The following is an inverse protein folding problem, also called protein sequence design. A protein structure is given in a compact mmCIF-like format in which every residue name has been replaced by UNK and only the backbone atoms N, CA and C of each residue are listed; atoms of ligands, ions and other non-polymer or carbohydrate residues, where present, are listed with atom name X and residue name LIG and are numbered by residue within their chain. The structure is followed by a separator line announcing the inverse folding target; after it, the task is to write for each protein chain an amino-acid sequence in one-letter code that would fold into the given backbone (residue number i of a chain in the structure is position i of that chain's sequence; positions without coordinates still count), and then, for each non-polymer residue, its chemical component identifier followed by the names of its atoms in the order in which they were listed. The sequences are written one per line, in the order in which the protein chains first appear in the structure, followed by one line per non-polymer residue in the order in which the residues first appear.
data_IF_276634129852
#
_entry.id   IF_276634129852
#
_cell.length_a   1.000
_cell.length_b   1.000
_cell.length_c   1.000
_cell.angle_alpha   90.00
_cell.angle_beta   90.00
_cell.angle_gamma   90.00
#
_symmetry.space_group_name_H-M   'P 1'
#
loop_
_entity.id
_entity.type
_entity.pdbx_description
1 polymer ?
#
# COMPACT_ATOMS: atom_id res chain seq x y z
N UNK A 1 0.68 5.31 -3.71
CA UNK A 1 -0.10 6.52 -2.59
C UNK A 1 0.58 6.15 -1.40
N UNK A 2 0.57 4.54 -0.89
CA UNK A 2 0.94 4.04 0.08
C UNK A 2 2.34 4.70 0.45
N UNK A 3 3.62 4.64 0.03
CA UNK A 3 4.81 5.21 0.25
C UNK A 3 4.69 6.40 0.64
N UNK A 4 3.80 7.65 0.58
CA UNK A 4 3.62 9.03 0.74
C UNK A 4 3.20 9.22 2.49
N UNK A 5 1.76 7.60 2.32
CA UNK A 5 1.34 7.53 3.71
C UNK A 5 2.16 6.81 4.60
N UNK A 6 2.72 6.30 4.34
CA UNK A 6 4.18 5.80 5.33
C UNK A 6 5.04 6.89 5.97
N UNK A 7 5.07 7.83 4.75
CA UNK A 7 6.26 8.81 5.36
C UNK A 7 5.71 9.98 6.13
N UNK A 8 3.99 10.01 5.89
CA UNK A 8 3.36 11.04 6.52
C UNK A 8 3.01 10.08 7.83
N UNK A 9 3.37 9.31 8.66
CA UNK A 9 2.52 8.44 9.75
C UNK A 9 2.49 9.29 10.50
N UNK A 10 3.63 9.97 11.23
CA UNK A 10 3.66 10.23 12.33
C UNK A 10 2.75 11.69 12.53
N UNK A 11 2.60 12.84 11.24
CA UNK A 11 2.26 14.02 10.52
C UNK A 11 0.75 13.21 11.03
N UNK A 12 0.55 12.42 10.21
CA UNK A 12 -0.73 11.47 10.10
C UNK A 12 -1.42 11.55 11.74
N UNK A 13 -0.53 11.01 12.29
CA UNK A 13 -1.24 10.24 13.89
C UNK A 13 -1.15 11.88 14.74
N UNK A 14 -0.41 12.25 14.92
CA UNK A 14 -0.71 14.14 15.72
C UNK A 14 -1.62 14.64 14.95
N UNK A 15 -2.09 14.87 13.88
CA UNK A 15 -3.33 15.49 12.83
C UNK A 15 -4.71 14.77 13.45
N UNK A 16 -4.55 13.39 13.81
CA UNK A 16 -5.94 13.03 14.29
C UNK A 16 -6.01 13.16 16.02
N UNK A 17 -5.00 13.37 16.71
CA UNK A 17 -5.08 13.46 17.81
C UNK A 17 -5.43 15.28 18.30
N UNK A 18 -4.66 15.78 17.38
CA UNK A 18 -5.10 17.53 17.11
C UNK A 18 -6.77 17.67 16.82
N UNK A 19 -6.90 16.92 15.69
CA UNK A 19 -8.23 16.96 15.38
C UNK A 19 -9.57 16.32 16.44
N UNK A 20 -9.21 15.18 16.70
CA UNK A 20 -10.01 14.59 17.54
C UNK A 20 -10.51 15.40 18.31
N UNK A 21 -8.87 15.93 19.51
CA UNK A 21 -9.66 17.15 20.92
C UNK A 21 -10.11 18.12 20.27
N UNK A 22 -9.91 19.07 19.19
CA UNK A 22 -10.60 20.20 18.32
C UNK A 22 -12.35 19.97 18.55
N UNK A 23 -12.46 18.36 18.06
CA UNK A 23 -14.19 17.95 17.72
C UNK A 23 -14.61 17.99 19.31
N UNK A 24 -13.98 17.03 20.17
CA UNK A 24 -14.50 16.84 21.56
C UNK A 24 -14.55 17.86 21.98
N UNK A 25 -13.58 19.23 22.06
CA UNK A 25 -14.03 20.61 22.82
C UNK A 25 -15.11 21.58 22.10
N UNK A 26 -15.55 21.34 20.64
CA UNK A 26 -16.64 21.59 20.11
C UNK A 26 -17.66 21.09 20.82
N UNK A 27 -17.63 19.76 20.93
CA UNK A 27 -19.29 19.14 21.54
C UNK A 27 -19.52 19.42 23.11
N UNK A 28 -18.20 19.38 23.39
CA UNK A 28 -18.48 20.40 25.30
C UNK A 28 -19.10 21.61 25.28
N UNK A 29 -18.39 22.64 24.56
CA UNK A 29 -19.41 23.45 24.32
C UNK A 29 -20.48 23.62 23.46
N UNK A 30 -21.14 22.80 23.25
CA UNK A 30 -22.12 22.59 22.66
C UNK A 30 -22.30 23.21 21.43
N UNK A 31 -20.92 23.19 20.53
CA UNK A 31 -21.43 23.54 19.28
C UNK A 31 -21.88 23.29 18.09
N UNK A 32 -21.01 21.22 18.47
CA UNK A 32 -21.80 20.37 17.71
C UNK A 32 -22.18 18.83 18.76
N UNK A 33 -22.67 17.94 17.65
CA UNK A 33 -23.34 17.03 18.75
C UNK A 33 -22.10 15.67 18.72
N UNK A 34 -21.96 15.12 19.21
CA UNK A 34 -21.44 13.73 19.79
C UNK A 34 -22.09 12.59 18.55
N UNK A 35 -23.05 12.93 18.50
CA UNK A 35 -23.41 11.89 16.72
C UNK A 35 -23.16 12.03 15.48
N UNK A 36 -22.23 13.60 15.56
CA UNK A 36 -21.93 13.94 14.25
C UNK A 36 -20.31 13.87 14.43
N UNK A 37 -19.37 12.65 14.63
CA UNK A 37 -18.35 12.91 14.45
C UNK A 37 -17.89 12.57 13.09
N UNK A 38 -17.06 13.06 12.59
CA UNK A 38 -16.41 12.55 11.23
C UNK A 38 -16.09 10.92 11.07
N UNK A 39 -16.47 10.21 9.79
CA UNK A 39 -15.65 9.07 10.39
C UNK A 39 -14.18 8.51 10.29
N UNK A 40 -13.77 9.69 9.86
CA UNK A 40 -12.68 9.90 9.94
C UNK A 40 -11.74 10.06 11.92
N UNK A 41 -12.85 10.66 12.42
CA UNK A 41 -12.44 10.67 14.12
C UNK A 41 -12.85 9.63 15.03
N UNK A 42 -13.53 8.70 14.39
CA UNK A 42 -14.24 7.44 15.21
C UNK A 42 -13.13 6.89 15.57
N UNK A 43 -13.27 6.47 16.85
CA UNK A 43 -12.19 5.51 17.11
C UNK A 43 -12.08 3.97 16.69
N UNK A 44 -12.84 3.30 15.65
CA UNK A 44 -12.95 2.40 15.22
C UNK A 44 -12.29 2.52 13.91
N UNK A 45 -12.21 3.67 13.10
CA UNK A 45 -11.15 4.12 12.17
C UNK A 45 -9.76 4.71 12.51
N UNK A 46 -9.50 4.89 13.12
CA UNK A 46 -8.59 5.35 13.91
C UNK A 46 -7.24 4.06 13.32
N UNK A 47 -6.15 4.48 12.47
CA UNK A 47 -4.98 3.04 12.05
C UNK A 47 -4.32 3.24 13.38
N UNK A 48 -4.03 1.88 14.12
CA UNK A 48 -3.31 1.18 15.02
C UNK A 48 -1.59 1.20 14.33
N UNK A 49 -0.98 0.78 15.12
CA UNK A 49 0.63 0.34 15.10
C UNK A 49 0.27 -0.77 14.14
N UNK A 50 -0.65 -2.17 14.18
CA UNK A 50 -1.19 -3.51 13.28
C UNK A 50 -1.48 -3.30 11.89
N UNK A 51 -2.07 -1.57 11.69
CA UNK A 51 -2.98 -1.40 10.77
C UNK A 51 -1.55 -0.87 10.00
N UNK A 52 -0.91 0.23 10.59
CA UNK A 52 0.31 0.69 9.94
C UNK A 52 1.41 -0.45 9.08
N UNK A 53 1.43 -1.46 10.08
CA UNK A 53 2.49 -2.69 9.45
C UNK A 53 2.30 -3.30 8.73
N UNK A 54 0.73 -3.50 8.64
CA UNK A 54 0.11 -3.98 7.27
C UNK A 54 0.23 -3.38 6.17
N UNK A 55 0.16 -2.07 6.27
CA UNK A 55 0.20 -0.87 5.05
C UNK A 55 1.70 -0.81 4.71
N UNK A 56 2.87 -1.10 5.55
CA UNK A 56 4.16 -1.75 5.24
C UNK A 56 4.56 -3.02 4.19
N UNK A 57 3.77 -3.36 5.01
CA UNK A 57 3.83 -5.43 4.71
C UNK A 57 3.38 -4.77 2.80
N UNK A 58 2.17 -4.54 2.52
CA UNK A 58 1.36 -4.19 1.20
C UNK A 58 2.84 -3.31 0.44
N UNK A 59 3.37 -2.06 0.75
CA UNK A 59 4.52 -1.39 0.33
C UNK A 59 5.85 -1.89 -0.05
N UNK A 60 5.92 -3.17 0.65
CA UNK A 60 7.10 -3.85 0.28
C UNK A 60 6.38 -4.72 -0.44
N UNK A 61 5.20 -6.13 -0.94
CA UNK A 61 5.05 -6.85 -1.42
C UNK A 61 4.87 -5.87 -2.78
N UNK A 62 4.07 -4.68 -3.30
CA UNK A 62 4.17 -3.67 -4.39
C UNK A 62 5.37 -3.35 -5.17
N UNK A 63 6.53 -3.13 -4.16
CA UNK A 63 7.99 -2.91 -4.56
C UNK A 63 8.35 -4.01 -5.23
N UNK A 64 8.62 -5.62 -4.73
CA UNK A 64 8.39 -6.41 -6.01
C UNK A 64 8.04 -6.30 -7.16
N UNK A 65 6.45 -6.44 -7.01
CA UNK A 65 6.37 -5.75 -8.81
C UNK A 65 6.24 -4.87 -9.46
N UNK A 66 6.65 -3.40 -9.13
CA UNK A 66 7.30 -2.25 -9.18
C UNK A 66 8.38 -2.63 -10.07
N UNK A 67 9.77 -3.67 -9.34
CA UNK A 67 10.77 -4.06 -9.89
C UNK A 67 10.79 -5.14 -10.96
N UNK A 68 9.61 -5.68 -11.20
CA UNK A 68 9.87 -6.84 -12.53
C UNK A 68 9.39 -5.93 -13.14
N UNK A 69 8.09 -4.60 -12.77
CA UNK A 69 7.82 -4.06 -14.27
C UNK A 69 9.05 -3.28 -14.42
N UNK A 70 9.73 -2.54 -14.01
CA UNK A 70 10.81 -1.51 -14.37
C UNK A 70 11.70 -2.49 -14.80
N UNK A 71 12.12 -3.70 -14.28
CA UNK A 71 12.96 -4.81 -15.14
C UNK A 71 12.75 -4.95 -16.51
N UNK A 72 11.43 -5.92 -16.11
CA UNK A 72 10.89 -6.03 -17.86
C UNK A 72 10.90 -4.29 -18.86
N UNK A 73 10.40 -3.48 -18.32
CA UNK A 73 10.21 -2.01 -19.21
C UNK A 73 11.80 -1.57 -20.13
N UNK A 74 12.79 -2.23 -18.94
CA UNK A 74 14.04 -1.95 -19.81
C UNK A 74 14.56 -0.47 -19.72
N UNK A 75 15.44 -0.42 -20.62
CA UNK A 75 15.80 1.29 -20.62
C UNK A 75 15.13 2.07 -21.51
N UNK A 76 14.02 1.60 -22.04
CA UNK A 76 12.78 2.25 -22.90
C UNK A 76 13.37 2.35 -24.61
N UNK A 77 14.92 2.33 -24.52
CA UNK A 77 15.70 2.53 -25.75
C UNK A 77 15.18 1.70 -26.60
N UNK A 78 14.19 2.44 -27.99
CA UNK A 78 14.25 1.52 -29.42
C UNK A 78 16.01 1.68 -30.27
N UNK A 79 16.05 0.29 -30.39
CA UNK A 79 17.45 0.21 -31.05
C UNK A 79 17.49 -0.52 -32.24
N UNK A 80 17.61 0.00 -33.15
CA UNK A 80 17.31 -0.77 -34.56
C UNK A 80 18.33 -1.83 -34.86
N UNK A 81 17.84 -2.64 -35.02
CA UNK A 81 18.19 -4.67 -35.28
C UNK A 81 18.69 -4.44 -36.88
N UNK A 82 19.75 -5.87 -36.23
CA UNK A 82 20.11 -6.53 -38.14
C UNK A 82 18.94 -6.64 -38.65
N UNK A 83 18.19 -6.07 -40.32
CA UNK A 83 17.38 -6.42 -40.83
C UNK A 83 16.50 -5.12 -40.45
N UNK A 84 17.04 -4.24 -40.24
CA UNK A 84 16.14 -2.61 -40.29
C UNK A 84 14.84 -2.62 -38.83
N UNK A 85 14.31 -3.74 -38.27
CA UNK A 85 13.87 -4.00 -37.37
C UNK A 85 14.01 -3.01 -36.27
N UNK A 86 12.78 -2.09 -35.58
CA UNK A 86 12.90 -0.87 -34.01
C UNK A 86 11.96 -1.89 -33.08
N UNK A 87 12.74 -1.83 -31.96
CA UNK A 87 12.07 -2.41 -30.88
C UNK A 87 12.75 -2.55 -29.63
N UNK A 88 11.96 -2.31 -28.63
CA UNK A 88 13.40 -2.24 -27.39
C UNK A 88 13.45 -3.58 -26.93
N UNK A 89 14.69 -4.10 -26.46
CA UNK A 89 14.83 -4.84 -25.97
C UNK A 89 14.00 -5.76 -24.94
N UNK A 90 13.65 -7.40 -25.42
CA UNK A 90 12.84 -8.09 -24.15
C UNK A 90 12.66 -8.97 -24.76
N UNK A 91 13.16 -10.36 -23.83
CA UNK A 91 12.81 -11.57 -24.07
C UNK A 91 11.79 -12.43 -23.28
N UNK A 92 10.80 -12.75 -24.14
CA UNK A 92 9.87 -13.31 -23.22
C UNK A 92 10.11 -14.50 -22.20
N UNK A 93 11.09 -14.78 -22.13
CA UNK A 93 12.10 -15.58 -21.10
C UNK A 93 12.23 -14.55 -19.87
N UNK A 94 12.02 -13.25 -19.79
CA UNK A 94 12.69 -12.42 -18.60
C UNK A 94 11.01 -12.26 -18.56
N UNK A 95 10.25 -12.19 -18.92
CA UNK A 95 8.48 -12.18 -18.37
C UNK A 95 8.57 -13.05 -17.52
N UNK A 96 8.73 -14.28 -17.75
CA UNK A 96 8.92 -15.54 -17.32
C UNK A 96 9.54 -15.84 -16.09
N UNK A 97 10.75 -15.29 -16.21
CA UNK A 97 11.87 -15.23 -15.09
C UNK A 97 11.07 -14.22 -13.98
N UNK A 98 10.39 -13.25 -14.30
CA UNK A 98 9.78 -12.14 -13.71
C UNK A 98 8.53 -12.62 -13.06
N UNK A 99 7.92 -13.38 -13.49
CA UNK A 99 6.53 -14.39 -13.27
C UNK A 99 6.80 -14.95 -11.79
N UNK A 100 8.17 -16.28 -12.16
CA UNK A 100 8.38 -16.76 -10.92
C UNK A 100 8.88 -16.48 -10.01
N UNK A 101 9.54 -14.82 -10.08
CA UNK A 101 10.09 -14.31 -9.05
C UNK A 101 8.68 -13.47 -8.05
N UNK A 102 7.84 -13.75 -8.64
CA UNK A 102 6.50 -12.63 -8.13
C UNK A 102 6.29 -13.68 -7.47
N UNK A 103 5.76 -15.31 -7.77
CA UNK A 103 5.18 -16.07 -7.19
C UNK A 103 5.76 -16.17 -6.45
N UNK A 104 7.27 -16.50 -6.38
CA UNK A 104 7.97 -16.81 -4.94
C UNK A 104 8.25 -15.87 -3.79
N UNK A 105 7.80 -14.98 -4.21
CA UNK A 105 7.39 -13.84 -3.68
C UNK A 105 6.00 -13.83 -2.67
N UNK A 106 4.94 -13.65 -3.27
CA UNK A 106 3.40 -13.84 -3.00
C UNK A 106 3.73 -15.33 -2.15
N UNK A 107 4.08 -16.27 -2.33
CA UNK A 107 4.00 -17.46 -1.14
C UNK A 107 4.95 -17.20 -0.22
N UNK A 108 5.97 -16.50 0.02
CA UNK A 108 6.69 -16.35 1.43
C UNK A 108 5.47 -14.92 1.72
N UNK A 109 4.92 -13.94 1.25
CA UNK A 109 3.89 -13.13 2.18
C UNK A 109 3.13 -13.30 2.73
N UNK A 110 2.46 -14.87 1.71
CA UNK A 110 1.29 -15.43 2.27
C UNK A 110 1.70 -16.46 3.12
N UNK A 111 2.82 -17.12 3.79
CA UNK A 111 3.21 -18.06 4.60
C UNK A 111 3.22 -17.04 5.90
N UNK A 112 3.85 -15.71 5.60
CA UNK A 112 3.52 -15.07 6.78
C UNK A 112 2.50 -14.63 6.98
N UNK A 113 1.40 -14.40 6.42
CA UNK A 113 0.20 -13.10 6.87
C UNK A 113 -0.43 -14.83 7.80
N UNK A 114 -0.47 -15.47 6.98
CA UNK A 114 -1.03 -16.87 8.40
C UNK A 114 -0.39 -17.02 9.79
N UNK A 115 0.93 -16.76 9.41
CA UNK A 115 1.13 -16.84 11.05
C UNK A 115 0.77 -15.74 11.69
N UNK A 116 0.28 -14.84 11.36
CA UNK A 116 -0.01 -13.17 12.20
C UNK A 116 -0.93 -13.12 13.04
N UNK A 117 -1.20 -12.74 14.56
CA UNK A 117 -1.68 -12.83 15.35
C UNK A 117 -3.41 -13.03 14.63
N UNK A 118 -3.79 -12.40 14.60
CA UNK A 118 -4.64 -11.96 13.35
C UNK A 118 -5.22 -11.83 11.66
N UNK A 119 -5.15 -12.92 11.28
CA UNK A 119 -4.85 -13.23 10.15
C UNK A 119 -6.47 -12.65 9.24
N UNK A 120 -7.50 -12.14 9.47
CA UNK A 120 -8.32 -11.61 9.32
C UNK A 120 -8.32 -10.12 9.08
N UNK A 121 -7.52 -9.45 9.60
CA UNK A 121 -6.54 -7.91 9.03
C UNK A 121 -6.27 -8.08 7.65
N UNK A 122 -5.60 -9.22 6.81
CA UNK A 122 -5.60 -9.29 5.98
C UNK A 122 -6.33 -9.70 5.02
N UNK A 123 -7.10 -10.12 5.57
CA UNK A 123 -9.10 -10.03 4.43
C UNK A 123 -9.94 -9.17 4.64
N UNK A 124 -9.51 -8.10 4.78
CA UNK A 124 -9.73 -6.44 4.41
C UNK A 124 -9.73 -6.09 3.05
N UNK A 125 -11.02 -6.82 2.05
CA UNK A 125 -11.24 -6.69 0.54
C UNK A 125 -11.30 -4.86 1.02
N UNK A 126 -9.97 -4.65 -0.03
CA UNK A 126 -10.29 -3.47 -0.61
C UNK A 126 -11.65 -4.01 -0.97
N UNK A 127 -12.56 -3.40 -1.13
CA UNK A 127 -14.41 -3.16 -1.59
C UNK A 127 -13.82 -1.83 -2.37
N UNK A 128 -13.48 -2.22 -3.51
CA UNK A 128 -13.39 -1.05 -4.55
C UNK A 128 -15.22 -1.02 -4.81
N UNK A 129 -15.80 -0.22 -4.00
CA UNK A 129 -16.93 0.66 -4.38
C UNK A 129 -16.52 2.00 -5.13
#
# INVERSE_FOLDING_TARGET
MIRRALLLKDFLEDLWYEQKSEWEGLVLRGKKSSSEVPLCLRDENKLEEKDWAIISLFNEVLQHFEHVLITLEGDGQQRKRKEGYIGAYRCPWDTLLGYKYLLGKIEVYKAAAHRYPDPEHFKVNINLC
#
